data_IF_777497058829
#
_entry.id   IF_777497058829
#
_cell.length_a   1.000
_cell.length_b   1.000
_cell.length_c   1.000
_cell.angle_alpha   90.00
_cell.angle_beta   90.00
_cell.angle_gamma   90.00
#
_symmetry.space_group_name_H-M   'P 1'
#
loop_
_entity.id
_entity.type
_entity.pdbx_description
1 polymer ?
#
# COMPACT_ATOMS: atom_id res chain seq x y z
N UNK A 1 -8.33 -22.56 43.87
CA UNK A 1 -8.79 -21.35 43.83
C UNK A 1 -8.11 -21.44 41.94
N UNK A 2 -9.67 -21.41 41.27
CA UNK A 2 -9.49 -21.38 39.73
C UNK A 2 -9.33 -20.00 39.17
N UNK A 3 -8.46 -20.00 38.57
CA UNK A 3 -8.38 -18.71 37.26
C UNK A 3 -9.09 -18.74 36.35
N UNK A 4 -10.44 -18.11 36.63
CA UNK A 4 -11.52 -17.97 34.99
C UNK A 4 -10.92 -16.98 34.46
N UNK A 5 -9.37 -17.03 33.50
CA UNK A 5 -9.23 -15.93 32.47
C UNK A 5 -10.49 -16.32 31.49
N UNK A 6 -11.60 -15.44 31.31
CA UNK A 6 -12.48 -15.04 30.57
C UNK A 6 -11.50 -14.46 28.99
N UNK A 7 -11.51 -15.77 27.71
CA UNK A 7 -11.35 -14.58 26.88
C UNK A 7 -12.29 -14.03 26.43
N UNK A 8 -11.96 -12.57 26.52
CA UNK A 8 -12.88 -11.43 26.23
C UNK A 8 -13.68 -12.12 24.58
N UNK A 9 -14.52 -11.66 23.83
CA UNK A 9 -15.00 -12.20 23.02
C UNK A 9 -14.15 -11.61 21.91
N UNK A 10 -14.27 -11.61 20.59
CA UNK A 10 -13.24 -11.20 19.74
C UNK A 10 -14.30 -9.22 19.45
N UNK A 11 -15.73 -9.45 19.41
CA UNK A 11 -16.45 -8.40 19.52
C UNK A 11 -16.02 -7.27 20.41
N UNK A 12 -15.92 -8.09 21.74
CA UNK A 12 -15.55 -7.09 22.80
C UNK A 12 -14.32 -6.47 22.67
N UNK A 13 -13.55 -6.76 21.57
CA UNK A 13 -12.39 -5.86 21.78
C UNK A 13 -12.22 -4.79 20.89
N UNK A 14 -13.43 -4.79 19.70
CA UNK A 14 -13.68 -3.80 18.80
C UNK A 14 -14.65 -2.44 19.58
N UNK A 15 -14.74 -2.74 20.47
CA UNK A 15 -16.26 -1.27 20.91
C UNK A 15 -15.64 -0.30 21.54
N UNK A 16 -14.36 -0.09 21.65
CA UNK A 16 -13.84 1.23 22.54
C UNK A 16 -13.09 1.97 21.85
N UNK A 17 -12.16 1.65 20.45
CA UNK A 17 -10.94 2.48 20.28
C UNK A 17 -11.33 3.52 19.77
N UNK A 18 -11.04 5.04 20.04
CA UNK A 18 -11.21 6.27 19.50
C UNK A 18 -10.10 6.61 18.51
N UNK A 19 -10.23 6.99 17.53
CA UNK A 19 -9.39 7.15 16.68
C UNK A 19 -9.37 8.44 16.77
N UNK A 20 -8.18 9.17 16.81
CA UNK A 20 -7.61 10.31 17.45
C UNK A 20 -6.93 10.40 15.66
N UNK A 21 -7.78 11.60 14.59
CA UNK A 21 -6.91 12.32 13.76
C UNK A 21 -6.58 13.41 13.80
N UNK A 22 -6.35 14.44 15.17
CA UNK A 22 -6.46 16.00 15.23
C UNK A 22 -5.28 16.19 16.00
N UNK A 23 -4.59 14.55 16.30
CA UNK A 23 -3.14 14.77 17.43
C UNK A 23 -2.07 14.41 16.23
N UNK A 24 -1.08 15.05 15.82
CA UNK A 24 -0.23 14.48 15.13
C UNK A 24 1.44 14.37 16.17
N UNK A 25 1.31 13.44 16.01
CA UNK A 25 3.30 13.18 16.80
C UNK A 25 4.36 13.57 16.03
N UNK A 26 5.22 14.13 16.92
CA UNK A 26 6.16 14.92 16.09
C UNK A 26 6.83 13.73 15.86
N UNK A 27 7.43 13.72 13.94
CA UNK A 27 8.23 12.99 13.33
C UNK A 27 9.59 13.45 12.67
N UNK A 28 9.77 14.54 13.08
CA UNK A 28 11.55 15.03 12.90
C UNK A 28 12.10 14.62 13.88
N UNK A 29 13.11 14.05 13.19
CA UNK A 29 14.64 13.40 14.21
C UNK A 29 14.13 12.19 14.41
N UNK A 30 13.26 11.45 13.62
CA UNK A 30 12.74 9.74 13.80
C UNK A 30 13.50 8.66 12.42
N UNK A 31 13.85 9.87 11.58
CA UNK A 31 14.28 9.13 10.64
C UNK A 31 13.34 8.77 9.65
N UNK A 32 12.49 10.06 9.67
CA UNK A 32 11.03 10.17 8.42
C UNK A 32 11.86 11.15 7.76
N UNK A 33 11.60 10.27 6.23
CA UNK A 33 12.10 11.07 5.06
C UNK A 33 10.98 11.93 4.75
N UNK A 34 9.52 12.07 5.21
CA UNK A 34 9.56 13.11 4.94
C UNK A 34 9.61 14.46 5.56
N UNK A 35 9.76 14.46 6.63
CA UNK A 35 10.24 15.93 7.86
C UNK A 35 11.62 15.89 7.62
N UNK A 36 12.35 14.80 8.00
CA UNK A 36 13.84 14.78 8.10
C UNK A 36 14.84 15.51 6.97
N UNK A 37 13.82 15.57 5.65
CA UNK A 37 14.32 15.86 4.33
C UNK A 37 14.79 17.45 4.33
N UNK A 38 13.38 18.11 5.20
CA UNK A 38 13.44 19.81 5.55
C UNK A 38 13.85 20.32 6.88
N UNK A 39 14.68 19.26 7.57
CA UNK A 39 15.05 19.61 9.05
C UNK A 39 15.48 21.11 8.79
N UNK A 40 15.36 21.83 9.80
CA UNK A 40 15.90 23.23 9.95
C UNK A 40 14.83 24.33 8.52
N UNK A 41 14.33 23.35 8.10
CA UNK A 41 13.62 24.93 7.05
C UNK A 41 12.18 24.92 7.19
N UNK A 42 11.85 25.89 7.25
CA UNK A 42 10.33 26.31 7.19
C UNK A 42 9.51 25.63 5.96
N UNK A 43 9.38 24.53 5.85
CA UNK A 43 8.35 23.77 4.80
C UNK A 43 8.07 22.92 5.13
N UNK A 44 6.16 23.09 5.33
CA UNK A 44 5.30 22.05 5.13
C UNK A 44 5.52 20.60 3.82
N UNK A 45 5.77 19.44 4.49
CA UNK A 45 6.17 18.59 3.53
C UNK A 45 4.95 17.93 3.06
N UNK A 46 4.48 17.99 1.72
CA UNK A 46 3.16 17.18 1.13
C UNK A 46 3.64 16.44 0.16
N UNK A 47 4.77 15.99 -0.22
CA UNK A 47 5.84 15.41 -1.17
C UNK A 47 5.25 13.53 -1.33
N UNK A 48 5.22 12.65 -0.29
CA UNK A 48 4.77 12.02 -0.10
C UNK A 48 3.79 11.49 0.68
N UNK A 49 3.24 10.17 0.27
CA UNK A 49 1.90 9.84 1.13
C UNK A 49 1.59 9.16 2.26
N UNK A 50 2.73 9.01 2.64
CA UNK A 50 2.54 8.73 4.67
C UNK A 50 2.02 9.81 5.57
N UNK A 51 0.75 9.52 5.86
CA UNK A 51 0.29 10.11 6.92
C UNK A 51 1.04 10.22 8.30
N UNK A 52 0.42 11.76 9.08
CA UNK A 52 0.74 11.47 10.24
C UNK A 52 0.21 11.74 11.09
N UNK A 53 -0.66 11.10 11.57
CA UNK A 53 -1.65 10.52 12.40
C UNK A 53 -1.24 8.81 12.96
N UNK A 54 -1.07 8.99 13.82
CA UNK A 54 -0.84 7.57 14.74
C UNK A 54 -1.66 6.26 13.71
N UNK A 55 -1.33 4.87 14.04
CA UNK A 55 -1.67 4.27 13.17
C UNK A 55 -3.10 3.74 14.46
N UNK A 56 -4.51 3.23 13.90
CA UNK A 56 -4.97 2.52 14.32
C UNK A 56 -4.69 1.28 15.14
N UNK A 57 -5.24 1.61 16.53
CA UNK A 57 -5.05 0.86 17.71
C UNK A 57 -5.21 -0.80 17.10
N UNK A 58 -6.00 -1.05 16.44
CA UNK A 58 -6.07 -2.42 16.40
C UNK A 58 -4.95 -3.34 15.62
N UNK A 59 -4.22 -2.21 14.88
CA UNK A 59 -3.28 -2.81 14.20
C UNK A 59 -1.82 -2.55 14.89
N UNK A 60 -2.04 -1.48 16.13
CA UNK A 60 -0.85 -1.52 17.32
C UNK A 60 -1.08 -2.77 17.90
N UNK A 61 -2.09 -3.07 18.24
CA UNK A 61 -1.93 -4.35 19.33
C UNK A 61 -1.97 -5.85 18.40
N UNK A 62 -2.27 -5.28 16.93
CA UNK A 62 -1.88 -7.24 16.62
C UNK A 62 0.21 -6.91 16.09
N UNK A 63 0.52 -5.80 16.03
CA UNK A 63 1.55 -5.83 16.24
C UNK A 63 2.46 -6.27 17.61
N UNK A 64 1.90 -5.47 18.58
CA UNK A 64 2.51 -5.95 19.70
C UNK A 64 2.03 -7.56 20.47
N UNK A 65 1.31 -8.14 19.90
CA UNK A 65 0.91 -9.71 20.16
C UNK A 65 1.54 -10.19 19.18
N UNK A 66 2.28 -9.94 17.91
CA UNK A 66 3.31 -10.24 17.57
C UNK A 66 4.78 -10.36 18.24
N UNK A 67 5.03 -8.97 18.43
CA UNK A 67 6.24 -8.98 19.26
C UNK A 67 6.48 -9.36 20.82
N UNK A 68 5.36 -9.78 21.56
CA UNK A 68 5.31 -10.43 22.89
C UNK A 68 5.52 -11.76 22.56
N UNK A 69 5.38 -12.61 21.11
CA UNK A 69 5.50 -13.43 20.34
C UNK A 69 7.04 -13.94 20.58
N UNK A 70 7.80 -13.05 20.32
CA UNK A 70 9.18 -12.86 20.45
C UNK A 70 9.95 -13.88 19.31
N UNK A 71 9.54 -14.69 18.41
CA UNK A 71 9.72 -15.33 17.83
C UNK A 71 9.73 -14.85 16.08
N UNK A 72 10.84 -14.25 15.54
CA UNK A 72 10.57 -14.13 14.09
C UNK A 72 10.81 -14.66 13.08
N UNK A 73 10.33 -15.67 12.69
CA UNK A 73 11.19 -17.06 11.78
C UNK A 73 11.05 -16.46 10.27
N UNK A 74 10.81 -17.92 9.64
CA UNK A 74 10.55 -17.62 8.38
C UNK A 74 9.02 -17.74 8.72
N UNK A 75 8.12 -17.03 7.63
CA UNK A 75 6.68 -16.63 8.16
C UNK A 75 5.75 -17.15 6.42
N UNK A 76 4.99 -17.65 6.17
CA UNK A 76 4.26 -18.15 4.72
C UNK A 76 2.78 -17.18 5.63
N UNK A 77 2.22 -16.55 3.80
CA UNK A 77 0.75 -16.21 4.15
C UNK A 77 -0.04 -17.27 5.23
N UNK A 78 -0.96 -16.98 5.67
CA UNK A 78 -1.89 -18.30 6.69
C UNK A 78 -3.29 -17.30 5.94
N UNK A 79 -4.15 -18.17 6.70
CA UNK A 79 -5.73 -18.38 5.89
C UNK A 79 -6.28 -16.39 6.05
N UNK A 80 -6.16 -16.27 7.52
CA UNK A 80 -6.48 -14.94 7.42
C UNK A 80 -6.40 -13.88 7.06
N UNK A 81 -5.45 -13.20 6.38
CA UNK A 81 -4.70 -12.03 5.80
C UNK A 81 -5.93 -12.54 3.76
N UNK A 82 -5.24 -13.53 3.73
CA UNK A 82 -6.19 -14.10 2.35
C UNK A 82 -7.10 -13.93 2.35
N UNK A 83 -8.00 -14.10 3.44
CA UNK A 83 -9.70 -14.15 3.20
C UNK A 83 -10.20 -12.44 3.31
N UNK A 84 -9.24 -11.87 4.56
CA UNK A 84 -8.93 -10.25 4.87
C UNK A 84 -9.30 -9.81 3.37
N UNK A 85 -7.82 -10.13 1.95
CA UNK A 85 -8.18 -9.14 0.83
C UNK A 85 -8.99 -9.66 0.35
N UNK A 86 -9.72 -11.04 0.16
CA UNK A 86 -10.77 -11.33 -0.42
C UNK A 86 -11.98 -10.51 -0.28
N UNK A 87 -12.58 -10.99 0.63
CA UNK A 87 -13.12 -10.31 1.85
C UNK A 87 -13.63 -8.15 1.41
N UNK A 88 -12.20 -8.02 1.48
CA UNK A 88 -12.20 -6.24 0.52
C UNK A 88 -12.35 -6.01 -0.27
N UNK A 89 -11.92 -6.67 -1.43
CA UNK A 89 -12.00 -7.08 -3.18
C UNK A 89 -13.73 -6.94 -2.92
N UNK A 90 -14.15 -7.96 -2.51
CA UNK A 90 -15.75 -8.26 -3.06
C UNK A 90 -16.34 -7.42 -2.53
N UNK A 91 -16.00 -6.78 -1.07
CA UNK A 91 -17.31 -5.71 -0.39
C UNK A 91 -16.96 -4.21 -1.37
N UNK A 92 -15.53 -3.92 -1.68
CA UNK A 92 -15.32 -2.40 -1.92
C UNK A 92 -15.79 -2.23 -3.34
N UNK A 93 -14.97 -3.34 -4.18
CA UNK A 93 -15.03 -3.05 -5.44
C UNK A 93 -15.83 -4.06 -6.43
N UNK A 94 -16.83 -5.24 -5.57
CA UNK A 94 -17.47 -5.84 -6.39
C UNK A 94 -17.11 -6.99 -7.11
N UNK A 95 -15.45 -7.20 -6.95
CA UNK A 95 -14.43 -8.02 -7.38
C UNK A 95 -14.17 -9.22 -6.63
N UNK A 96 -14.82 -10.76 -7.35
CA UNK A 96 -14.79 -11.94 -6.60
C UNK A 96 -13.23 -12.83 -6.85
N UNK A 97 -12.72 -12.13 -5.67
CA UNK A 97 -10.95 -13.09 -6.41
C UNK A 97 -10.96 -14.28 -5.44
N UNK A 98 -10.21 -15.35 -6.10
CA UNK A 98 -9.86 -16.06 -5.51
C UNK A 98 -8.68 -16.41 -4.61
N UNK A 99 -8.10 -17.42 -3.86
CA UNK A 99 -6.88 -17.18 -2.94
C UNK A 99 -5.48 -17.82 -3.91
N UNK A 100 -6.01 -18.35 -5.18
CA UNK A 100 -5.09 -18.83 -5.78
C UNK A 100 -4.30 -17.46 -6.51
N UNK A 101 -4.85 -16.57 -6.81
CA UNK A 101 -4.52 -15.71 -7.32
C UNK A 101 -3.96 -14.26 -6.65
N UNK A 102 -3.51 -14.58 -5.63
CA UNK A 102 -3.22 -13.87 -4.89
C UNK A 102 -1.59 -14.11 -4.69
N UNK A 103 -0.90 -13.21 -5.09
CA UNK A 103 0.55 -13.24 -4.76
C UNK A 103 0.90 -12.30 -4.02
N UNK A 104 1.91 -12.67 -2.52
CA UNK A 104 2.49 -11.58 -1.65
C UNK A 104 3.58 -10.75 -2.34
N UNK A 105 4.00 -9.99 -2.02
CA UNK A 105 5.33 -9.48 -2.59
C UNK A 105 5.75 -8.22 -1.64
N UNK A 106 7.20 -7.72 -1.86
CA UNK A 106 7.46 -7.10 -0.24
C UNK A 106 7.09 -5.26 -0.73
N UNK A 107 6.58 -5.30 -1.66
CA UNK A 107 5.86 -3.59 -1.68
C UNK A 107 5.74 -3.69 -3.14
N UNK A 108 4.66 -2.46 -3.59
CA UNK A 108 4.18 -1.93 -5.34
C UNK A 108 5.66 -1.16 -6.04
N UNK A 109 6.54 -0.85 -5.53
CA UNK A 109 7.45 -0.51 -6.51
C UNK A 109 8.50 -1.99 -7.02
N UNK A 110 8.70 -2.62 -6.12
CA UNK A 110 9.16 -4.24 -6.37
C UNK A 110 8.32 -4.92 -7.18
N UNK A 111 6.84 -4.82 -7.18
CA UNK A 111 6.07 -5.56 -7.73
C UNK A 111 5.92 -5.49 -9.40
N UNK A 112 6.07 -3.60 -9.45
CA UNK A 112 5.53 -3.32 -10.93
C UNK A 112 6.82 -3.53 -11.68
N UNK A 113 8.21 -3.64 -10.96
CA UNK A 113 9.65 -4.00 -11.43
C UNK A 113 9.78 -5.61 -12.30
N UNK A 114 8.99 -6.24 -11.07
CA UNK A 114 8.64 -7.70 -11.02
C UNK A 114 7.72 -8.00 -12.12
N UNK A 115 6.32 -7.21 -12.68
CA UNK A 115 5.81 -7.57 -13.80
C UNK A 115 6.19 -7.41 -15.16
N UNK A 116 7.19 -5.99 -14.83
CA UNK A 116 7.92 -5.62 -16.14
C UNK A 116 8.58 -7.06 -17.05
N UNK A 117 9.34 -7.37 -15.59
CA UNK A 117 9.95 -8.97 -16.21
C UNK A 117 9.40 -10.29 -16.54
N UNK A 118 8.22 -10.51 -15.99
CA UNK A 118 7.33 -11.58 -15.50
C UNK A 118 6.29 -11.48 -17.01
N UNK A 119 5.93 -10.60 -17.67
CA UNK A 119 5.00 -9.93 -18.64
C UNK A 119 5.50 -9.97 -19.99
N UNK A 120 6.76 -9.47 -20.16
CA UNK A 120 7.50 -8.77 -20.91
C UNK A 120 8.30 -9.50 -21.51
N UNK A 121 9.18 -9.47 -22.42
CA UNK A 121 10.32 -10.44 -23.03
C UNK A 121 11.88 -8.29 -23.41
N UNK A 122 12.62 -9.00 -23.54
CA UNK A 122 13.67 -7.49 -23.78
C UNK A 122 13.58 -7.17 -25.16
N UNK A 123 13.07 -6.11 -24.98
CA UNK A 123 12.79 -5.12 -26.73
C UNK A 123 11.37 -5.00 -26.50
N UNK A 124 10.39 -5.72 -25.76
CA UNK A 124 9.07 -5.13 -25.43
C UNK A 124 8.47 -3.91 -25.28
N UNK A 125 7.77 -3.16 -25.83
CA UNK A 125 7.15 -2.20 -25.14
C UNK A 125 6.23 -2.10 -23.81
N UNK A 126 6.37 -1.17 -23.15
CA UNK A 126 5.44 -1.27 -22.05
C UNK A 126 4.78 0.09 -21.88
N UNK A 127 3.62 0.43 -22.04
CA UNK A 127 2.50 1.65 -21.92
C UNK A 127 2.51 2.48 -20.93
N UNK A 128 2.45 3.21 -20.26
CA UNK A 128 2.02 4.23 -19.37
C UNK A 128 1.07 5.63 -19.42
N UNK A 129 0.30 5.86 -19.20
CA UNK A 129 -0.60 7.52 -19.20
C UNK A 129 0.41 8.30 -17.98
N UNK A 130 0.89 9.47 -18.57
CA UNK A 130 1.14 10.30 -17.59
C UNK A 130 0.36 12.03 -17.68
N UNK A 131 0.60 12.69 -16.66
CA UNK A 131 1.49 12.37 -15.44
C UNK A 131 0.92 11.38 -14.65
N UNK A 132 2.37 10.75 -14.08
CA UNK A 132 2.20 9.49 -13.01
C UNK A 132 3.38 9.03 -12.15
N UNK A 133 2.85 8.20 -10.83
CA UNK A 133 3.97 8.12 -9.87
C UNK A 133 5.67 7.56 -10.64
N UNK A 134 6.66 8.19 -10.94
CA UNK A 134 8.01 7.90 -11.23
C UNK A 134 8.32 6.45 -11.37
N UNK A 135 8.10 5.45 -10.59
CA UNK A 135 8.36 4.19 -10.26
C UNK A 135 7.54 3.64 -11.94
N UNK A 136 6.41 4.65 -12.25
CA UNK A 136 5.68 3.53 -13.60
C UNK A 136 6.85 4.36 -14.89
N UNK A 137 7.18 4.96 -14.81
CA UNK A 137 8.38 6.06 -15.41
C UNK A 137 9.62 4.50 -15.79
N UNK A 138 10.10 4.57 -14.61
CA UNK A 138 11.98 3.76 -14.44
C UNK A 138 11.69 2.52 -14.46
N UNK A 139 10.87 1.86 -14.40
CA UNK A 139 10.67 0.71 -13.99
C UNK A 139 10.65 -0.18 -15.35
N UNK A 140 10.22 0.23 -16.32
CA UNK A 140 10.46 -0.36 -18.00
C UNK A 140 11.98 -0.25 -18.19
N UNK A 141 12.30 1.01 -17.90
CA UNK A 141 13.74 1.37 -18.03
C UNK A 141 14.75 0.33 -17.51
N UNK A 142 14.50 0.49 -16.36
CA UNK A 142 15.24 -0.93 -15.49
C UNK A 142 15.48 -2.48 -16.42
N UNK A 143 13.75 -2.78 -16.48
CA UNK A 143 13.93 -3.53 -17.17
C UNK A 143 14.22 -4.01 -19.08
N UNK A 144 15.02 -2.64 -19.33
CA UNK A 144 15.67 -2.47 -20.76
C UNK A 144 14.20 -2.82 -21.84
N UNK A 145 13.08 -2.23 -21.58
CA UNK A 145 11.54 -2.57 -22.14
C UNK A 145 11.82 -0.86 -22.59
N UNK A 146 11.07 -0.96 -23.94
CA UNK A 146 10.28 0.57 -23.97
C UNK A 146 9.69 1.26 -23.90
N UNK A 147 9.56 2.37 -23.39
CA UNK A 147 9.08 3.12 -22.80
C UNK A 147 7.77 4.09 -23.56
N UNK A 148 6.88 3.40 -23.81
CA UNK A 148 5.47 4.57 -24.70
C UNK A 148 4.62 5.51 -23.44
N UNK A 149 4.80 6.32 -23.98
CA UNK A 149 4.00 7.89 -22.58
C UNK A 149 2.97 8.02 -23.27
N UNK A 150 1.56 8.10 -22.98
CA UNK A 150 0.32 8.37 -23.68
C UNK A 150 -0.20 9.29 -22.64
N UNK A 151 -0.35 11.03 -22.61
CA UNK A 151 -1.16 12.06 -21.84
C UNK A 151 -2.26 11.32 -21.33
N UNK A 152 -2.88 12.01 -20.51
CA UNK A 152 -4.40 11.93 -19.90
C UNK A 152 -4.58 12.92 -20.57
N UNK A 153 -6.08 12.73 -21.09
CA UNK A 153 -6.76 14.12 -21.39
C UNK A 153 -7.93 14.37 -20.73
N UNK A 154 -8.24 15.67 -21.26
CA UNK A 154 -9.68 15.96 -19.74
C UNK A 154 -10.65 15.25 -20.14
N UNK A 155 -12.04 14.76 -19.38
CA UNK A 155 -13.52 14.54 -20.32
C UNK A 155 -14.36 15.98 -20.22
N UNK A 156 -15.38 15.75 -20.71
CA UNK A 156 -16.40 17.06 -20.82
C UNK A 156 -16.43 17.41 -20.11
N UNK A 157 -15.93 16.98 -18.39
CA UNK A 157 -16.81 17.53 -17.38
C UNK A 157 -14.97 17.93 -16.60
N UNK A 158 -14.39 18.05 -17.10
CA UNK A 158 -12.86 18.51 -16.87
C UNK A 158 -11.99 17.58 -16.04
N UNK A 159 -12.46 15.96 -15.97
CA UNK A 159 -11.73 15.03 -15.37
C UNK A 159 -10.61 14.87 -16.20
N UNK A 160 -9.90 14.41 -15.23
CA UNK A 160 -8.65 13.09 -15.54
C UNK A 160 -9.15 12.26 -16.40
N UNK A 161 -8.88 11.73 -16.96
CA UNK A 161 -9.04 10.62 -18.01
C UNK A 161 -8.01 9.88 -18.83
N UNK A 162 -8.13 8.34 -19.25
CA UNK A 162 -6.80 7.88 -20.57
C UNK A 162 -7.87 8.03 -21.56
N UNK A 163 -6.46 8.59 -22.49
CA UNK A 163 -7.04 9.04 -24.04
C UNK A 163 -7.04 7.78 -24.72
N UNK A 164 -7.85 6.73 -24.89
CA UNK A 164 -7.70 5.47 -25.52
C UNK A 164 -7.40 5.46 -26.88
N UNK A 165 -8.18 6.56 -27.67
CA UNK A 165 -7.90 6.48 -28.95
C UNK A 165 -6.33 6.69 -29.38
N UNK A 166 -5.49 7.49 -28.74
CA UNK A 166 -3.80 7.56 -28.19
C UNK A 166 -3.31 6.77 -28.20
N UNK A 167 -4.23 5.53 -27.11
CA UNK A 167 -3.36 4.09 -26.72
C UNK A 167 -3.84 2.95 -27.75
N UNK A 168 -4.29 3.49 -28.52
CA UNK A 168 -4.63 2.65 -29.87
C UNK A 168 -3.30 2.63 -30.87
#
# INVERSE_FOLDING_TARGET
AGNSNLAKSRSDIYMSHTYNFDTCPKRTSYGSLKWDKYKGRDILPLWVADMDFVTAPEILDALQQRLDHGVFGYTIPHEAPIEAVINYLDRQHGYSARASWLNFLPGLVPAINLCCHAFTEHGDSIMTATPVYPPFISAPDYAERELIKVPLCLDSQDRWTLDIDAME
#
